data_IF_845965614854
#
_entry.id   IF_845965614854
#
_cell.length_a   1.000
_cell.length_b   1.000
_cell.length_c   1.000
_cell.angle_alpha   90.00
_cell.angle_beta   90.00
_cell.angle_gamma   90.00
#
_symmetry.space_group_name_H-M   'P 1'
#
loop_
_entity.id
_entity.type
_entity.pdbx_description
1 polymer ?
#
# COMPACT_ATOMS: atom_id res chain seq x y z
N UNK A 1 -9.07 1.77 -9.55
CA UNK A 1 -10.04 3.14 -9.14
C UNK A 1 -9.62 4.38 -8.96
N UNK A 2 -9.27 5.57 -9.22
CA UNK A 2 -8.24 6.32 -8.88
C UNK A 2 -9.70 7.87 -8.22
N UNK A 3 -9.29 7.49 -7.24
CA UNK A 3 -9.65 9.24 -6.37
C UNK A 3 -9.42 10.43 -6.63
N UNK A 4 -9.91 11.63 -7.17
CA UNK A 4 -8.38 12.76 -7.32
C UNK A 4 -9.45 13.47 -7.45
N UNK A 5 -9.07 15.24 -7.09
CA UNK A 5 -9.64 16.67 -7.87
C UNK A 5 -9.73 16.67 -9.17
N UNK A 6 -10.65 17.11 -9.76
CA UNK A 6 -10.55 17.53 -11.28
C UNK A 6 -9.48 17.90 -12.09
N UNK A 7 -8.88 18.91 -11.20
CA UNK A 7 -7.26 19.17 -11.88
C UNK A 7 -6.11 18.48 -11.71
N UNK A 8 -6.24 17.42 -10.98
CA UNK A 8 -5.82 16.37 -10.96
C UNK A 8 -6.08 15.26 -11.75
N UNK A 9 -7.28 14.80 -12.04
CA UNK A 9 -7.94 13.75 -12.79
C UNK A 9 -7.62 14.45 -14.79
N UNK A 10 -7.28 15.80 -14.66
CA UNK A 10 -7.11 16.70 -16.24
C UNK A 10 -5.88 16.22 -16.62
N UNK A 11 -5.13 16.16 -15.68
CA UNK A 11 -3.55 15.49 -16.01
C UNK A 11 -3.31 14.27 -16.33
N UNK A 12 -3.97 13.34 -15.69
CA UNK A 12 -4.20 12.02 -16.04
C UNK A 12 -3.98 11.58 -17.55
N UNK A 13 -3.48 10.71 -17.62
CA UNK A 13 -3.71 10.09 -19.38
C UNK A 13 -4.27 8.46 -19.09
N UNK A 14 -5.07 8.57 -19.92
CA UNK A 14 -5.29 6.33 -19.60
C UNK A 14 -4.57 5.93 -19.79
N UNK A 15 -2.98 5.86 -21.13
CA UNK A 15 -2.24 5.03 -21.19
C UNK A 15 -1.22 5.21 -19.74
N UNK A 16 -1.26 5.74 -19.25
CA UNK A 16 -0.59 6.20 -17.30
C UNK A 16 -1.18 5.07 -16.22
N UNK A 17 -2.65 5.05 -16.57
CA UNK A 17 -3.19 4.16 -15.49
C UNK A 17 -4.40 3.12 -15.78
N UNK A 18 -3.51 2.43 -17.55
CA UNK A 18 -3.87 1.30 -17.89
C UNK A 18 -3.10 -0.16 -17.22
N UNK A 19 -3.49 -1.07 -16.48
CA UNK A 19 -3.46 -2.36 -15.76
C UNK A 19 -2.80 -2.87 -17.45
N UNK A 20 -1.10 -2.89 -17.63
CA UNK A 20 -0.89 -3.90 -18.51
C UNK A 20 0.35 -4.84 -18.26
N UNK A 21 0.57 -4.87 -17.28
CA UNK A 21 1.87 -5.69 -16.36
C UNK A 21 1.18 -6.91 -16.12
N UNK A 22 2.27 -7.78 -16.76
CA UNK A 22 2.12 -9.09 -16.60
C UNK A 22 2.06 -9.83 -15.00
N UNK A 23 2.27 -8.94 -13.99
CA UNK A 23 1.59 -9.59 -12.92
C UNK A 23 0.23 -9.72 -12.94
N UNK A 24 -0.74 -9.39 -13.37
CA UNK A 24 -1.96 -8.76 -13.53
C UNK A 24 -2.74 -9.78 -14.20
N UNK A 25 -2.09 -10.48 -15.70
CA UNK A 25 -2.58 -11.34 -16.42
C UNK A 25 -3.41 -12.29 -15.80
N UNK A 26 -4.68 -12.98 -16.43
CA UNK A 26 -5.59 -13.28 -15.84
C UNK A 26 -6.28 -13.35 -14.66
N UNK A 27 -5.69 -12.07 -14.09
CA UNK A 27 -6.80 -11.82 -12.59
C UNK A 27 -7.71 -11.16 -12.64
N UNK A 28 -8.66 -10.86 -11.35
CA UNK A 28 -9.48 -10.65 -11.15
C UNK A 28 -9.35 -8.99 -11.05
N UNK A 29 -8.66 -8.87 -11.52
CA UNK A 29 -8.48 -7.15 -11.56
C UNK A 29 -8.37 -6.25 -13.22
N UNK A 30 -9.06 -5.51 -13.08
CA UNK A 30 -9.82 -4.97 -14.12
C UNK A 30 -8.84 -3.81 -14.75
N UNK A 31 -8.53 -4.31 -16.55
CA UNK A 31 -7.42 -3.63 -16.96
C UNK A 31 -7.51 -2.11 -17.10
N UNK A 32 -8.76 -1.70 -17.12
CA UNK A 32 -9.02 -0.29 -17.22
C UNK A 32 -9.26 0.58 -16.00
N UNK A 33 -8.45 1.71 -15.64
CA UNK A 33 -8.65 1.91 -14.18
C UNK A 33 -9.64 2.97 -14.79
N UNK A 34 -10.71 3.29 -13.36
CA UNK A 34 -12.04 4.38 -13.51
C UNK A 34 -11.17 6.03 -12.91
N UNK A 35 -11.25 6.79 -13.28
CA UNK A 35 -11.14 8.07 -12.14
C UNK A 35 -12.26 8.61 -11.99
N UNK A 36 -12.75 8.58 -10.52
CA UNK A 36 -13.62 9.95 -10.12
C UNK A 36 -13.18 10.67 -9.43
N UNK A 37 -13.54 12.08 -9.42
CA UNK A 37 -13.57 12.92 -8.84
C UNK A 37 -14.80 13.67 -8.08
N UNK A 38 -16.11 12.99 -8.81
CA UNK A 38 -17.35 13.09 -7.40
C UNK A 38 -17.35 12.36 -6.22
N UNK A 39 -16.75 13.26 -5.40
CA UNK A 39 -16.86 11.72 -4.14
C UNK A 39 -16.65 12.93 -2.87
N UNK A 40 -17.20 12.27 -1.75
CA UNK A 40 -16.91 13.14 -0.85
C UNK A 40 -15.27 12.72 -0.06
N UNK A 41 -14.75 12.66 1.32
CA UNK A 41 -13.59 12.63 1.29
C UNK A 41 -13.73 11.48 2.18
N UNK A 42 -14.58 11.70 3.14
CA UNK A 42 -15.29 10.22 3.76
C UNK A 42 -15.65 8.99 3.17
N UNK A 43 -16.56 9.37 1.74
CA UNK A 43 -16.52 8.27 0.97
C UNK A 43 -14.90 7.74 0.32
N UNK A 44 -14.24 8.55 0.03
CA UNK A 44 -12.51 7.76 -0.62
C UNK A 44 -12.12 7.07 0.49
N UNK A 45 -12.01 7.57 1.74
CA UNK A 45 -11.30 7.31 2.55
C UNK A 45 -12.16 5.65 3.44
N UNK A 46 -13.68 5.87 3.28
CA UNK A 46 -13.83 4.25 3.95
C UNK A 46 -13.56 3.19 2.55
N UNK A 47 -13.99 3.28 1.27
CA UNK A 47 -12.92 2.80 0.21
C UNK A 47 -11.51 2.45 0.54
N UNK A 48 -10.74 3.32 0.77
CA UNK A 48 -9.59 3.28 0.37
C UNK A 48 -9.02 2.36 1.82
N UNK A 49 -9.53 2.16 2.74
CA UNK A 49 -9.31 1.18 4.15
C UNK A 49 -9.76 0.10 4.20
N UNK A 50 -10.89 0.23 3.60
CA UNK A 50 -11.59 -1.69 3.44
C UNK A 50 -10.60 -2.60 2.98
N UNK A 51 -10.43 -3.32 3.57
CA UNK A 51 -9.95 -4.50 2.83
C UNK A 51 -10.42 -6.38 2.79
N UNK A 52 -9.57 -6.74 1.88
CA UNK A 52 -10.34 -8.49 2.01
C UNK A 52 -10.55 -9.05 2.90
N UNK A 53 -9.62 -8.85 4.26
CA UNK A 53 -9.47 -9.73 5.47
C UNK A 53 -10.13 -8.68 6.95
N UNK A 54 -9.32 -8.02 6.53
CA UNK A 54 -9.21 -6.55 8.13
C UNK A 54 -10.63 -5.91 8.26
N UNK A 55 -11.11 -5.38 6.93
CA UNK A 55 -12.24 -4.34 7.26
C UNK A 55 -13.14 -4.74 6.02
N UNK A 56 -14.50 -5.18 6.12
CA UNK A 56 -15.42 -5.51 5.56
C UNK A 56 -15.87 -4.42 4.23
N UNK A 57 -15.08 -4.72 2.84
CA UNK A 57 -15.75 -3.78 1.58
C UNK A 57 -16.99 -2.91 1.60
N UNK A 58 -16.96 -2.02 1.76
CA UNK A 58 -18.24 -0.55 1.68
C UNK A 58 -18.98 -1.02 0.46
N UNK A 59 -20.28 -0.54 0.56
CA UNK A 59 -20.93 -0.31 -0.45
C UNK A 59 -21.44 0.72 -0.71
N UNK A 60 -20.42 1.53 -2.05
CA UNK A 60 -21.31 3.16 -2.05
C UNK A 60 -21.93 3.05 -3.48
N UNK A 61 -22.64 3.71 -3.74
CA UNK A 61 -23.14 3.99 -5.26
C UNK A 61 -23.10 2.64 -6.23
N UNK A 62 -23.62 1.84 -5.40
CA UNK A 62 -24.57 0.64 -5.93
C UNK A 62 -23.24 -0.49 -6.91
N UNK A 63 -21.87 -0.21 -6.14
CA UNK A 63 -20.78 -1.17 -6.09
C UNK A 63 -20.37 -1.52 -4.60
N UNK A 64 -19.36 -2.05 -4.55
CA UNK A 64 -18.45 -2.38 -3.33
C UNK A 64 -17.26 -2.29 -3.52
N UNK A 65 -16.79 -1.48 -2.65
CA UNK A 65 -15.23 -0.83 -2.84
C UNK A 65 -14.50 -1.68 -1.48
N UNK A 66 -12.99 -1.82 -2.00
CA UNK A 66 -12.10 -2.21 -1.70
C UNK A 66 -10.78 -2.05 -1.92
N UNK A 67 -10.06 -1.06 -0.68
CA UNK A 67 -9.16 -1.02 -1.30
C UNK A 67 -8.14 -1.93 -0.98
N UNK A 68 -7.18 -1.67 -1.14
CA UNK A 68 -5.63 -2.70 -0.40
C UNK A 68 -5.15 -3.05 -1.69
N UNK A 69 -3.86 -3.83 -1.73
CA UNK A 69 -2.69 -4.64 -2.58
C UNK A 69 -3.06 -4.24 -3.91
N UNK A 70 -4.22 -3.91 -4.02
CA UNK A 70 -4.31 -3.39 -6.24
C UNK A 70 -3.28 -2.26 -6.31
N UNK A 71 -1.76 -2.14 -6.86
CA UNK A 71 -0.87 -1.50 -7.24
C UNK A 71 -0.34 -0.38 -5.79
N UNK A 72 -0.08 -1.38 -5.11
CA UNK A 72 0.39 -0.53 -3.69
C UNK A 72 0.90 0.49 -3.87
N UNK A 73 2.63 0.94 -5.19
CA UNK A 73 3.40 1.32 -5.42
C UNK A 73 2.86 1.92 -6.40
N UNK A 74 2.37 2.80 -6.99
CA UNK A 74 1.57 3.69 -7.94
C UNK A 74 2.68 4.33 -9.10
N UNK A 75 4.34 3.62 -9.16
CA UNK A 75 5.29 4.22 -9.35
C UNK A 75 4.99 4.39 -11.01
N UNK A 76 3.91 3.74 -11.83
CA UNK A 76 3.89 4.90 -13.43
C UNK A 76 3.37 5.96 -13.29
N UNK A 77 2.35 5.69 -12.57
CA UNK A 77 1.23 7.24 -12.05
C UNK A 77 1.84 8.23 -11.72
N UNK A 78 2.74 7.76 -10.91
CA UNK A 78 3.76 8.85 -9.85
C UNK A 78 4.82 9.67 -10.66
N UNK A 79 5.63 9.02 -11.56
CA UNK A 79 6.78 9.25 -12.57
C UNK A 79 5.56 10.19 -13.65
N UNK A 80 4.65 9.89 -13.81
CA UNK A 80 3.48 10.63 -15.15
C UNK A 80 3.72 12.13 -14.43
N UNK A 81 3.07 12.35 -13.00
CA UNK A 81 2.75 13.29 -12.97
C UNK A 81 3.47 14.24 -11.72
N UNK A 82 4.51 13.78 -11.16
CA UNK A 82 5.64 14.20 -10.79
C UNK A 82 7.23 14.37 -11.53
N UNK A 83 8.22 15.82 -11.09
CA UNK A 83 9.07 15.73 -11.83
C UNK A 83 10.57 15.18 -11.11
N UNK A 84 10.20 14.51 -9.52
CA UNK A 84 10.86 13.59 -8.76
C UNK A 84 9.68 12.44 -8.07
N UNK A 85 10.65 11.55 -7.64
CA UNK A 85 9.60 10.16 -7.35
C UNK A 85 10.57 9.70 -5.92
N UNK A 86 10.50 9.81 -4.84
CA UNK A 86 10.41 9.20 -3.79
C UNK A 86 9.58 8.04 -3.41
N UNK A 87 10.50 6.49 -4.02
CA UNK A 87 9.76 5.54 -3.14
C UNK A 87 9.82 4.60 -1.59
N UNK A 88 9.36 3.90 -1.26
CA UNK A 88 9.88 3.08 0.00
C UNK A 88 10.18 1.83 -0.64
N UNK A 89 11.48 1.41 -0.43
CA UNK A 89 11.57 -0.18 -0.72
C UNK A 89 10.68 -1.40 0.24
N UNK A 90 9.62 -1.54 -0.25
CA UNK A 90 8.87 -2.38 0.84
C UNK A 90 9.26 -3.59 0.53
N UNK A 91 9.25 -4.60 1.56
CA UNK A 91 9.23 -5.80 2.37
C UNK A 91 8.71 -6.90 1.83
N UNK A 92 8.91 -7.87 0.83
CA UNK A 92 8.13 -8.67 0.13
C UNK A 92 7.02 -9.88 1.20
N UNK A 93 5.45 -9.20 0.32
CA UNK A 93 4.57 -10.15 1.23
C UNK A 93 5.29 -11.43 1.75
N UNK A 94 4.95 -12.48 3.16
CA UNK A 94 5.44 -14.13 2.69
C UNK A 94 4.58 -14.68 2.19
N UNK A 95 4.79 -15.56 1.97
CA UNK A 95 3.94 -17.17 1.53
C UNK A 95 2.78 -17.38 1.58
N UNK A 96 2.59 -16.72 3.53
CA UNK A 96 0.65 -16.91 3.61
C UNK A 96 0.13 -15.82 3.08
N UNK A 97 0.35 -14.50 3.41
CA UNK A 97 -0.20 -13.49 3.03
C UNK A 97 0.15 -13.45 0.93
N UNK A 98 1.07 -13.72 0.30
CA UNK A 98 0.87 -13.61 -0.96
C UNK A 98 -0.44 -14.98 -1.37
N UNK A 99 -0.75 -16.05 -0.90
CA UNK A 99 -1.48 -16.76 -0.57
C UNK A 99 -2.72 -16.13 -0.80
N UNK A 100 -2.91 -15.64 0.31
CA UNK A 100 -4.19 -15.03 0.64
C UNK A 100 -4.51 -13.97 -0.41
N UNK A 101 -3.54 -13.01 -0.55
CA UNK A 101 -3.55 -12.04 -1.63
C UNK A 101 -3.98 -12.48 -3.37
N UNK A 102 -3.55 -13.65 -3.74
CA UNK A 102 -3.74 -14.28 -4.67
C UNK A 102 -5.33 -15.22 -4.81
N UNK A 103 -5.70 -15.55 -3.58
CA UNK A 103 -7.15 -16.29 -3.22
C UNK A 103 -7.92 -15.26 -3.89
N UNK A 104 -7.54 -13.97 -3.98
CA UNK A 104 -8.79 -13.41 -3.59
C UNK A 104 -8.83 -12.26 -5.51
N UNK A 105 -7.64 -11.98 -5.70
CA UNK A 105 -7.69 -11.14 -6.64
C UNK A 105 -6.67 -12.02 -8.14
N UNK A 106 -6.34 -13.50 -7.39
CA UNK A 106 -5.78 -14.04 -9.05
C UNK A 106 -4.56 -13.36 -9.52
N UNK A 107 -3.84 -12.69 -8.94
CA UNK A 107 -2.33 -11.95 -9.10
C UNK A 107 -1.46 -11.93 -8.19
N UNK A 108 -0.25 -12.16 -8.67
CA UNK A 108 0.99 -12.22 -7.31
C UNK A 108 1.30 -10.87 -6.98
N UNK A 109 1.34 -10.38 -5.85
CA UNK A 109 1.20 -8.97 -5.36
C UNK A 109 3.52 -8.81 -5.04
N UNK A 110 3.77 -10.33 -4.97
CA UNK A 110 5.14 -9.91 -4.80
C UNK A 110 5.74 -10.03 -6.68
N UNK A 111 5.17 -10.35 -6.81
CA UNK A 111 5.67 -10.31 -8.93
C UNK A 111 5.47 -8.75 -8.86
N UNK A 112 4.29 -8.30 -8.70
CA UNK A 112 4.05 -6.84 -8.61
C UNK A 112 4.64 -6.06 -8.21
N UNK A 113 5.12 -6.60 -6.87
CA UNK A 113 6.48 -6.05 -6.16
C UNK A 113 7.71 -5.50 -6.98
N UNK A 114 7.70 -6.79 -7.79
CA UNK A 114 9.26 -7.15 -8.35
C UNK A 114 9.33 -6.03 -10.12
N UNK A 115 8.09 -6.15 -10.15
CA UNK A 115 8.20 -5.14 -11.39
C UNK A 115 8.02 -3.40 -11.28
N UNK A 116 7.25 -3.10 -10.26
CA UNK A 116 7.75 -1.62 -9.60
C UNK A 116 8.86 -1.71 -8.75
N UNK A 117 9.53 -2.15 -8.69
CA UNK A 117 11.31 -1.98 -7.74
C UNK A 117 12.46 -2.11 -8.96
N UNK A 118 11.55 -2.29 -10.72
CA UNK A 118 12.76 -2.27 -11.85
C UNK A 118 12.27 -0.84 -12.09
N UNK A 119 11.55 -0.05 -11.64
CA UNK A 119 10.81 1.42 -12.17
C UNK A 119 11.84 2.83 -11.67
N UNK A 120 12.87 3.02 -11.99
CA UNK A 120 13.49 3.99 -11.48
C UNK A 120 13.02 5.22 -10.56
N UNK A 121 13.30 5.28 -9.37
CA UNK A 121 12.94 6.18 -8.45
C UNK A 121 14.10 7.03 -8.54
N UNK A 122 13.45 8.32 -8.33
CA UNK A 122 14.97 9.18 -7.65
C UNK A 122 15.31 8.80 -6.10
N UNK A 123 14.89 8.86 -5.92
CA UNK A 123 15.33 8.30 -4.22
C UNK A 123 14.22 7.14 -3.77
N UNK A 124 14.93 5.82 -3.64
CA UNK A 124 14.15 4.95 -2.64
C UNK A 124 15.29 4.53 -1.43
N UNK A 125 14.18 4.77 -0.57
CA UNK A 125 13.98 4.21 0.74
C UNK A 125 13.95 3.52 1.42
N UNK A 126 15.26 2.61 1.55
CA UNK A 126 15.00 1.30 2.26
C UNK A 126 15.07 1.21 3.44
N UNK A 127 13.30 0.46 3.56
CA UNK A 127 12.75 -0.02 4.96
C UNK A 127 12.73 -1.40 5.27
N UNK A 128 13.69 -2.10 4.60
CA UNK A 128 13.59 -3.70 4.46
C UNK A 128 14.03 -3.84 5.47
N UNK A 129 14.48 -3.06 6.90
CA UNK A 129 14.72 -4.13 7.86
C UNK A 129 14.11 -3.38 9.25
N UNK A 130 12.97 -2.60 8.98
CA UNK A 130 11.86 -2.40 9.89
C UNK A 130 11.60 -3.16 10.78
N UNK A 131 11.40 -4.60 10.53
CA UNK A 131 10.74 -5.87 11.45
C UNK A 131 12.00 -6.28 12.26
N UNK A 132 13.17 -6.09 11.92
CA UNK A 132 13.86 -6.26 12.49
C UNK A 132 14.18 -4.98 14.19
N UNK A 133 14.88 -3.63 13.08
CA UNK A 133 15.24 -2.57 13.98
C UNK A 133 14.17 -2.05 15.20
N UNK A 134 13.02 -2.22 14.43
CA UNK A 134 11.50 -1.81 15.43
C UNK A 134 11.04 -2.72 16.05
N UNK A 135 11.59 -4.21 16.38
CA UNK A 135 11.29 -5.59 16.68
C UNK A 135 10.39 -5.09 18.33
N UNK A 136 9.50 -5.26 18.74
CA UNK A 136 8.27 -5.09 19.89
C UNK A 136 7.91 -3.83 20.27
N UNK A 137 7.96 -2.82 18.95
CA UNK A 137 7.46 -1.55 18.78
C UNK A 137 6.74 -0.76 17.58
N UNK A 138 6.14 -2.52 17.52
CA UNK A 138 4.72 -2.74 16.53
C UNK A 138 3.87 -3.20 16.78
N UNK A 139 2.50 -2.97 16.71
CA UNK A 139 1.69 -3.99 16.74
C UNK A 139 1.64 -5.33 16.44
N UNK A 140 1.54 -6.30 16.97
CA UNK A 140 1.52 -7.73 16.35
C UNK A 140 0.52 -8.04 15.90
N UNK A 141 0.37 -9.05 14.88
CA UNK A 141 -0.87 -9.54 14.29
C UNK A 141 -0.82 -10.94 14.75
N UNK A 142 -1.49 -12.03 15.57
CA UNK A 142 -1.06 -13.17 15.57
C UNK A 142 -2.64 -13.90 15.61
N UNK A 143 -2.83 -15.12 14.89
CA UNK A 143 -3.89 -16.07 15.39
C UNK A 143 -4.73 -16.65 16.40
N UNK A 144 -5.58 -16.43 16.89
CA UNK A 144 -5.98 -17.49 18.26
C UNK A 144 -6.85 -18.81 17.70
N UNK A 145 -5.64 -19.51 17.23
CA UNK A 145 -6.41 -20.79 16.44
C UNK A 145 -7.61 -21.29 17.64
N UNK A 146 -7.75 -20.73 19.21
CA UNK A 146 -8.60 -21.69 19.98
C UNK A 146 -10.43 -20.55 19.86
N UNK A 147 -10.43 -19.51 19.27
CA UNK A 147 -11.54 -19.01 18.75
C UNK A 147 -11.88 -18.57 17.02
N UNK A 148 -10.31 -19.20 16.64
CA UNK A 148 -9.97 -18.84 15.18
C UNK A 148 -10.58 -17.40 14.54
N UNK A 149 -9.50 -16.31 15.34
CA UNK A 149 -10.07 -15.16 14.77
C UNK A 149 -9.15 -14.60 14.76
N UNK A 150 -8.36 -13.44 14.50
CA UNK A 150 -7.21 -12.51 14.31
C UNK A 150 -7.31 -11.86 16.33
N UNK A 151 -5.47 -11.57 16.26
CA UNK A 151 -5.89 -11.03 17.50
C UNK A 151 -4.87 -10.27 17.62
N UNK A 152 -4.15 -9.29 18.45
CA UNK A 152 -3.74 -8.12 18.52
C UNK A 152 -2.86 -7.82 19.75
N UNK A 153 -1.49 -7.62 19.40
CA UNK A 153 -0.62 -7.26 20.64
C UNK A 153 -0.28 -6.06 21.14
N UNK A 154 -1.53 -5.32 21.99
CA UNK A 154 -1.13 -3.77 21.75
C UNK A 154 0.04 -3.31 22.89
N UNK A 155 0.07 -1.87 22.43
CA UNK A 155 1.03 -1.65 23.79
C UNK A 155 0.29 -1.38 25.18
N UNK A 156 1.25 -1.50 26.37
CA UNK A 156 0.99 -2.02 27.39
C UNK A 156 -0.12 -0.81 28.43
N UNK A 157 0.50 0.68 27.45
CA UNK A 157 0.14 1.73 28.19
C UNK A 157 0.63 2.91 27.27
N UNK A 158 -0.38 3.89 27.20
CA UNK A 158 -0.58 4.78 26.18
C UNK A 158 1.14 5.33 26.36
N UNK A 159 1.51 5.48 27.28
CA UNK A 159 3.12 5.82 27.22
C UNK A 159 3.60 5.30 26.60
N UNK A 160 4.18 3.70 26.58
CA UNK A 160 4.80 2.86 25.71
C UNK A 160 4.10 2.79 23.94
N UNK A 161 3.01 3.21 23.71
CA UNK A 161 2.22 3.76 22.59
C UNK A 161 2.31 4.97 22.23
N UNK A 162 2.76 5.92 22.91
CA UNK A 162 4.06 7.43 22.33
C UNK A 162 5.04 7.18 22.13
N UNK A 163 5.88 6.21 22.95
CA UNK A 163 6.84 5.83 22.61
C UNK A 163 7.36 4.93 21.75
N UNK A 164 6.61 4.15 21.16
CA UNK A 164 6.64 2.97 19.83
C UNK A 164 6.50 4.27 18.93
N UNK A 165 5.25 5.28 18.81
CA UNK A 165 4.98 5.81 17.38
C UNK A 165 6.16 6.83 17.48
N UNK A 166 6.60 7.11 18.21
CA UNK A 166 7.91 8.04 18.15
C UNK A 166 9.40 7.75 17.33
N UNK A 167 9.57 6.42 17.58
CA UNK A 167 10.62 5.76 17.12
C UNK A 167 10.99 4.87 15.79
N UNK A 168 9.04 4.73 15.56
CA UNK A 168 8.69 4.20 14.11
C UNK A 168 8.92 5.45 12.80
N UNK A 169 8.84 6.94 13.34
CA UNK A 169 9.31 8.16 12.58
C UNK A 169 9.99 8.34 12.50
N UNK A 170 10.97 8.02 13.92
CA UNK A 170 12.05 8.74 14.00
C UNK A 170 13.13 7.48 12.78
N UNK A 171 12.58 6.48 12.72
CA UNK A 171 13.11 5.50 11.96
C UNK A 171 13.28 5.81 10.25
N UNK A 172 12.05 6.13 10.10
CA UNK A 172 11.25 6.81 8.61
C UNK A 172 12.36 7.71 8.10
N UNK A 173 12.37 8.69 9.37
CA UNK A 173 13.00 9.80 8.54
C UNK A 173 14.80 9.79 8.94
N UNK A 174 15.12 9.18 9.77
CA UNK A 174 16.59 8.33 9.49
C UNK A 174 16.83 7.89 8.45
N UNK A 175 15.81 7.11 7.71
CA UNK A 175 16.29 6.18 6.97
C UNK A 175 16.17 7.27 5.29
N UNK A 176 14.86 8.06 5.40
CA UNK A 176 15.16 8.77 4.13
C UNK A 176 16.34 10.37 4.10
N UNK A 177 16.89 10.54 5.51
CA UNK A 177 17.59 11.49 5.14
C UNK A 177 19.41 10.60 4.91
N UNK A 178 18.90 9.69 5.45
CA UNK A 178 20.22 8.36 4.77
C UNK A 178 20.30 8.25 3.15
N UNK A 179 19.13 8.34 2.79
CA UNK A 179 18.88 7.71 1.63
C UNK A 179 18.95 9.57 0.64
N UNK A 180 19.11 10.41 0.92
CA UNK A 180 18.90 11.70 0.53
C UNK A 180 20.45 12.18 0.56
N UNK A 181 21.16 11.94 1.35
CA UNK A 181 22.66 12.51 2.16
C UNK A 181 23.18 11.81 0.78
N UNK A 182 22.93 10.61 0.56
CA UNK A 182 23.95 9.47 -0.14
C UNK A 182 23.73 9.78 -1.70
N UNK A 183 23.01 10.49 -2.19
CA UNK A 183 22.93 11.05 -3.64
C UNK A 183 22.88 12.93 -3.64
N UNK A 184 23.10 13.52 -2.87
CA UNK A 184 23.86 15.04 -3.21
C UNK A 184 25.23 15.16 -2.95
#
# INVERSE_FOLDING_TARGET
MIFTDSHTAAKIKAEHIAVTFNSFKNSAVEKDSVIMTDFSILESTRASISDMFYVSPVFLRQSYFMGGVIDLVPVELARHLSKEIITEKKQPYTSIEESLIRSVFGFSANERLKETNLIAADFQIDTTNIKQDLNGHYMEKSINWRKLELDFSFPKSYQQFVQDMEMQWQYGFDQTVKCVKGKL
#
